data_IF_087977755980
#
_entry.id   IF_087977755980
#
_cell.length_a   1.000
_cell.length_b   1.000
_cell.length_c   1.000
_cell.angle_alpha   90.00
_cell.angle_beta   90.00
_cell.angle_gamma   90.00
#
_symmetry.space_group_name_H-M   'P 1'
#
loop_
_entity.id
_entity.type
_entity.pdbx_description
1 polymer ?
#
# COMPACT_ATOMS: atom_id res chain seq x y z
N UNK A 1 4.59 -16.65 15.61
CA UNK A 1 3.82 -17.73 14.82
C UNK A 1 2.45 -16.97 13.94
N UNK A 2 2.72 -17.03 12.52
CA UNK A 2 1.65 -16.35 11.77
C UNK A 2 0.11 -16.96 12.15
N UNK A 3 -0.47 -16.70 12.63
CA UNK A 3 -1.48 -17.54 13.46
C UNK A 3 -2.59 -17.32 11.82
N UNK A 4 -2.73 -17.21 10.95
CA UNK A 4 -3.43 -16.91 9.69
C UNK A 4 -2.82 -17.24 8.21
N UNK A 5 -1.86 -18.49 8.31
CA UNK A 5 -1.24 -18.23 7.02
C UNK A 5 -2.04 -18.17 6.26
N UNK A 6 -2.99 -18.87 6.02
CA UNK A 6 -4.33 -19.50 4.92
C UNK A 6 -4.27 -17.86 4.43
N UNK A 7 -4.93 -16.83 4.65
CA UNK A 7 -5.41 -15.92 4.76
C UNK A 7 -4.67 -14.72 3.93
N UNK A 8 -3.10 -14.99 4.77
CA UNK A 8 -2.21 -14.19 4.08
C UNK A 8 -1.83 -14.72 3.10
N UNK A 9 -1.82 -15.77 2.90
CA UNK A 9 -1.84 -16.51 0.80
C UNK A 9 -2.70 -16.00 0.65
N UNK A 10 -3.78 -16.15 0.52
CA UNK A 10 -5.05 -15.48 -0.21
C UNK A 10 -4.80 -13.79 -0.19
N UNK A 11 -4.53 -13.37 0.55
CA UNK A 11 -4.60 -11.99 0.22
C UNK A 11 -3.29 -11.24 -0.52
N UNK A 12 -1.87 -12.22 -0.96
CA UNK A 12 -0.86 -12.15 -1.17
C UNK A 12 -1.77 -12.35 -2.86
N UNK A 13 -2.32 -13.56 -2.91
CA UNK A 13 -2.89 -13.58 -4.05
C UNK A 13 -3.57 -12.57 -5.11
N UNK A 14 -4.78 -12.41 -3.93
CA UNK A 14 -5.27 -11.00 -4.39
C UNK A 14 -4.56 -9.78 -4.85
N UNK A 15 -3.43 -9.03 -3.81
CA UNK A 15 -2.58 -8.50 -4.23
C UNK A 15 -2.02 -8.35 -5.70
N UNK A 16 -1.72 -9.99 -6.05
CA UNK A 16 -0.63 -10.43 -7.26
C UNK A 16 -1.46 -10.42 -8.05
N UNK A 17 -2.24 -10.56 -8.32
CA UNK A 17 -3.44 -11.01 -9.65
C UNK A 17 -4.12 -9.65 -9.64
N UNK A 18 -4.03 -8.23 -8.69
CA UNK A 18 -4.45 -6.79 -8.82
C UNK A 18 -3.26 -6.51 -9.76
N UNK A 19 -1.95 -6.59 -9.80
CA UNK A 19 -1.70 -6.25 -10.46
C UNK A 19 -1.43 -6.52 -11.93
N UNK A 20 -1.56 -7.97 -12.61
CA UNK A 20 -1.89 -8.65 -13.91
C UNK A 20 -3.09 -7.17 -14.51
N UNK A 21 -4.23 -7.36 -13.43
CA UNK A 21 -5.64 -6.63 -13.76
C UNK A 21 -5.17 -5.24 -14.05
N UNK A 22 -4.34 -4.59 -13.32
CA UNK A 22 -4.07 -2.97 -13.62
C UNK A 22 -3.46 -2.80 -14.54
N UNK A 23 -2.41 -3.42 -14.63
CA UNK A 23 -0.90 -2.99 -15.54
C UNK A 23 -1.02 -4.00 -16.88
N UNK A 24 -1.92 -5.00 -16.85
CA UNK A 24 -1.85 -5.46 -18.77
C UNK A 24 -2.00 -4.28 -19.63
N UNK A 25 -1.73 -4.57 -20.04
CA UNK A 25 -1.91 -3.24 -21.30
C UNK A 25 -2.14 -1.66 -20.93
N UNK A 26 -1.84 -1.91 -20.34
CA UNK A 26 -2.00 -0.19 -19.71
C UNK A 26 -1.70 0.90 -18.41
N UNK A 27 -1.44 2.04 -18.60
CA UNK A 27 -0.41 2.86 -18.30
C UNK A 27 -0.69 2.82 -16.84
N UNK A 28 1.02 3.45 -16.06
CA UNK A 28 0.73 3.08 -14.67
C UNK A 28 -0.25 3.85 -13.95
N UNK A 29 -0.24 4.69 -14.67
CA UNK A 29 -1.60 6.50 -14.11
C UNK A 29 -2.56 5.52 -12.75
N UNK A 30 -3.79 6.27 -13.01
CA UNK A 30 -4.58 5.81 -11.57
C UNK A 30 -4.53 3.92 -10.86
N UNK A 31 -3.78 3.41 -12.11
CA UNK A 31 -3.44 1.70 -11.70
C UNK A 31 -2.91 1.40 -10.43
N UNK A 32 -1.41 2.42 -10.32
CA UNK A 32 -1.31 2.53 -9.19
C UNK A 32 -1.80 3.24 -7.67
N UNK A 33 -2.40 3.92 -7.78
CA UNK A 33 -3.53 4.71 -7.05
C UNK A 33 -4.50 3.57 -6.10
N UNK A 34 -5.07 2.47 -7.19
CA UNK A 34 -5.96 1.66 -6.65
C UNK A 34 -5.14 0.57 -6.62
N UNK A 35 -3.59 -0.07 -6.78
CA UNK A 35 -3.21 -0.86 -5.98
C UNK A 35 -2.15 -0.41 -4.44
N UNK A 36 -2.04 0.81 -4.74
CA UNK A 36 -1.77 0.99 -2.86
C UNK A 36 -2.66 1.00 -1.99
N UNK A 37 -4.23 1.05 -2.60
CA UNK A 37 -5.40 0.81 -2.13
C UNK A 37 -5.57 -0.05 -1.13
N UNK A 38 -5.32 -1.49 -2.55
CA UNK A 38 -5.52 -2.44 -2.28
C UNK A 38 -3.89 -2.89 -0.99
N UNK A 39 -3.29 -2.87 -1.50
CA UNK A 39 -2.09 -3.16 -0.64
C UNK A 39 -2.19 -2.68 1.19
N UNK A 40 -2.64 -0.90 0.88
CA UNK A 40 -3.19 -0.74 2.10
C UNK A 40 -3.77 -1.25 2.68
N UNK A 41 -5.05 -1.68 2.27
CA UNK A 41 -6.35 -2.42 2.76
C UNK A 41 -5.92 -3.57 3.34
N UNK A 42 -5.23 -4.39 2.62
CA UNK A 42 -4.59 -5.80 3.19
C UNK A 42 -4.29 -5.47 4.31
N UNK A 43 -2.38 -4.67 4.34
CA UNK A 43 -2.18 -4.69 5.51
C UNK A 43 -2.71 -4.37 6.93
N UNK A 44 -3.42 -3.70 6.54
CA UNK A 44 -4.64 -3.15 7.92
C UNK A 44 -5.14 -4.39 8.07
N UNK A 45 -6.24 -5.08 7.01
CA UNK A 45 -6.97 -6.43 7.72
C UNK A 45 -6.17 -7.37 8.34
N UNK A 46 -4.87 -7.99 7.50
CA UNK A 46 -4.00 -8.90 7.82
C UNK A 46 -3.77 -8.47 9.44
N UNK A 47 -3.55 -7.21 9.74
CA UNK A 47 -2.76 -6.46 10.90
C UNK A 47 -3.88 -6.88 12.07
N UNK A 48 -5.08 -6.45 11.77
CA UNK A 48 -6.43 -6.88 12.58
C UNK A 48 -6.83 -8.14 12.37
N UNK A 49 -6.13 -9.01 12.38
CA UNK A 49 -6.66 -10.41 12.31
C UNK A 49 -5.43 -11.27 13.31
N UNK A 50 -4.23 -10.71 13.39
CA UNK A 50 -3.17 -11.01 13.56
C UNK A 50 -3.56 -10.36 15.22
N UNK A 51 -3.85 -9.56 15.33
CA UNK A 51 -4.12 -8.71 16.66
C UNK A 51 -3.64 -7.94 16.92
N UNK A 52 -2.78 -6.84 15.58
CA UNK A 52 -2.00 -5.83 15.78
C UNK A 52 -3.06 -4.20 15.75
N UNK A 53 -2.98 -3.53 16.33
CA UNK A 53 -3.74 -2.89 16.14
C UNK A 53 -2.56 -0.78 15.23
N UNK A 54 -3.25 -0.13 14.51
CA UNK A 54 -2.50 0.80 14.34
C UNK A 54 -2.33 1.92 15.44
N UNK A 55 -1.30 2.20 15.26
CA UNK A 55 -1.22 3.64 16.40
C UNK A 55 -1.51 4.70 15.60
N UNK A 56 -2.60 5.43 16.32
CA UNK A 56 -2.92 6.95 16.28
C UNK A 56 -1.88 7.35 15.65
N UNK A 57 -0.40 8.12 16.00
CA UNK A 57 0.66 8.48 15.43
C UNK A 57 0.72 7.88 13.61
N UNK A 58 0.69 6.62 13.72
CA UNK A 58 1.03 6.42 12.04
C UNK A 58 -0.46 6.44 11.11
N UNK A 59 -1.63 7.15 11.53
CA UNK A 59 -2.41 7.51 10.61
C UNK A 59 -2.08 8.47 9.69
N UNK A 60 -1.29 9.69 9.53
CA UNK A 60 -0.31 10.70 9.26
C UNK A 60 0.16 9.36 7.38
N UNK A 61 0.81 8.85 8.51
CA UNK A 61 1.58 7.47 7.19
C UNK A 61 0.54 7.49 6.07
N UNK A 62 -0.43 6.96 6.60
CA UNK A 62 -1.89 6.24 5.81
C UNK A 62 -1.99 7.08 4.64
N UNK A 63 -2.29 8.75 4.95
CA UNK A 63 -2.77 9.50 4.61
C UNK A 63 -1.68 10.10 3.40
N UNK A 64 -0.07 10.23 3.49
CA UNK A 64 0.20 10.96 2.54
C UNK A 64 0.78 9.69 1.95
N UNK A 65 0.60 8.27 2.08
CA UNK A 65 0.92 7.08 1.02
C UNK A 65 -0.10 7.13 0.38
N UNK A 66 -1.14 6.89 0.46
CA UNK A 66 -2.42 7.81 -0.17
C UNK A 66 -2.37 9.19 -1.40
N UNK A 67 -2.05 9.88 -0.39
CA UNK A 67 -2.08 11.60 -1.28
C UNK A 67 -0.85 11.22 -2.78
N UNK A 68 0.48 11.20 -2.07
CA UNK A 68 1.07 10.43 -3.22
C UNK A 68 0.84 9.52 -3.96
N UNK A 69 0.86 8.46 -3.54
CA UNK A 69 0.13 7.48 -4.79
C UNK A 69 -0.99 8.27 -6.05
N UNK A 70 -2.12 9.12 -4.83
CA UNK A 70 -2.82 10.11 -6.15
C UNK A 70 -2.04 10.96 -7.05
N UNK A 71 -1.24 11.72 -6.36
CA UNK A 71 -0.66 13.09 -7.07
C UNK A 71 0.54 12.53 -8.32
N UNK A 72 0.93 11.04 -8.12
CA UNK A 72 1.23 10.68 -9.69
C UNK A 72 0.56 10.84 -10.73
N UNK A 73 -0.72 10.05 -10.58
CA UNK A 73 -1.00 10.44 -11.76
C UNK A 73 -2.03 11.69 -12.36
N UNK A 74 -1.81 12.80 -11.52
CA UNK A 74 -2.25 14.36 -11.79
C UNK A 74 -0.80 14.68 -12.34
N UNK A 75 0.42 14.50 -12.29
CA UNK A 75 1.37 14.69 -12.88
C UNK A 75 1.78 14.55 -14.24
N UNK A 76 2.64 15.26 -15.02
CA UNK A 76 2.83 15.22 -16.50
C UNK A 76 4.05 15.06 -16.58
N UNK A 77 4.74 15.48 -15.26
CA UNK A 77 5.96 15.91 -15.39
C UNK A 77 6.75 14.50 -14.73
N UNK A 78 7.84 13.36 -15.46
CA UNK A 78 8.44 12.35 -15.45
C UNK A 78 8.92 11.72 -14.04
N UNK A 79 10.38 13.19 -13.68
CA UNK A 79 10.68 13.07 -12.53
C UNK A 79 9.78 13.05 -11.39
N UNK A 80 9.13 13.95 -11.05
CA UNK A 80 8.11 14.38 -10.06
C UNK A 80 7.02 12.78 -10.09
N UNK A 81 6.41 12.79 -11.03
CA UNK A 81 5.83 11.36 -11.21
C UNK A 81 6.49 10.50 -10.53
N UNK A 82 7.60 9.84 -10.92
CA UNK A 82 8.33 8.45 -10.16
C UNK A 82 8.95 9.47 -8.82
N UNK A 83 8.57 10.27 -8.53
CA UNK A 83 9.02 10.67 -7.16
C UNK A 83 8.26 10.38 -6.08
N UNK A 84 7.28 10.88 -6.76
CA UNK A 84 5.18 10.94 -5.97
C UNK A 84 5.43 9.08 -5.71
N UNK A 85 5.79 8.11 -6.58
CA UNK A 85 5.73 6.95 -6.59
C UNK A 85 6.54 5.93 -5.38
N UNK A 86 7.59 6.53 -5.63
CA UNK A 86 8.74 6.21 -4.22
C UNK A 86 7.98 6.74 -2.97
N UNK A 87 7.86 7.76 -2.97
CA UNK A 87 7.51 8.59 -1.45
C UNK A 87 6.14 8.09 -1.25
N UNK A 88 5.29 7.71 -2.01
CA UNK A 88 3.99 6.26 -1.46
C UNK A 88 4.57 5.24 -1.18
N UNK A 89 5.43 4.33 -1.78
CA UNK A 89 5.77 3.18 -1.36
C UNK A 89 6.79 3.28 -0.02
N UNK A 90 7.67 4.69 0.19
CA UNK A 90 8.24 4.68 1.11
C UNK A 90 7.08 5.04 2.42
N UNK A 91 6.40 5.62 2.17
CA UNK A 91 5.61 6.06 3.90
C UNK A 91 4.30 4.64 3.69
N UNK A 92 4.65 3.37 2.51
CA UNK A 92 3.61 2.54 2.99
C UNK A 92 4.94 2.12 3.57
N UNK A 93 6.18 1.86 3.63
CA UNK A 93 7.41 1.28 4.02
C UNK A 93 7.50 1.64 5.66
N UNK A 94 7.60 2.34 5.75
CA UNK A 94 7.27 3.29 7.39
C UNK A 94 6.33 2.83 8.19
N UNK A 95 5.19 3.12 7.84
CA UNK A 95 4.15 1.98 7.96
C UNK A 95 3.96 0.85 8.38
N UNK A 96 5.00 0.01 7.47
CA UNK A 96 4.95 -1.69 8.08
C UNK A 96 5.69 -1.67 9.02
N UNK A 97 6.92 -1.03 8.77
CA UNK A 97 7.99 -0.56 10.34
C UNK A 97 7.25 -0.18 11.82
N UNK A 98 6.39 0.74 11.32
CA UNK A 98 5.16 1.34 12.87
C UNK A 98 4.59 -0.25 13.04
N UNK A 99 4.50 -1.24 12.67
CA UNK A 99 3.62 -2.27 13.08
C UNK A 99 4.78 -3.34 13.61
N UNK A 100 5.84 -2.92 13.28
CA UNK A 100 7.25 -4.11 14.31
C UNK A 100 7.17 -3.27 15.53
N UNK A 101 7.38 -1.49 15.44
CA UNK A 101 7.84 -1.16 16.67
C UNK A 101 6.84 -1.12 18.02
N UNK A 102 5.69 -1.77 17.54
CA UNK A 102 4.99 -1.87 18.70
C UNK A 102 4.12 -0.74 19.31
N UNK A 103 4.22 0.56 18.68
CA UNK A 103 3.70 1.86 19.32
C UNK A 103 3.18 2.68 18.16
#
# INVERSE_FOLDING_TARGET
MLKNRSTLWSCALIVGWGFDILYWKKPLGVSFAIHVILLMGTLIFLSKKEGKTLSPKSLPLIGLALAFSFLGFLRAEPFTRTLNHLLSLGFLGLLILSYQGGR
#
